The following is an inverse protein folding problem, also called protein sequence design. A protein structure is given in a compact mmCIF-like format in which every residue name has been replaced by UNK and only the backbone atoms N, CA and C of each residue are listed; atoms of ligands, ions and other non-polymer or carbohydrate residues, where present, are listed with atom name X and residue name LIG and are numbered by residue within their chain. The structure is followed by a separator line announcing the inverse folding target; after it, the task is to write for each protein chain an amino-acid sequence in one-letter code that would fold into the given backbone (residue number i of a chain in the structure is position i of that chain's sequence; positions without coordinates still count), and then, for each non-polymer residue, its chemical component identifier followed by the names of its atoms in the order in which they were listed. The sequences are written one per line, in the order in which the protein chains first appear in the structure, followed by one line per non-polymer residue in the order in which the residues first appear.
data_IF_670789494393
#
_entry.id   IF_670789494393
#
_cell.length_a   1.000
_cell.length_b   1.000
_cell.length_c   1.000
_cell.angle_alpha   90.00
_cell.angle_beta   90.00
_cell.angle_gamma   90.00
#
_symmetry.space_group_name_H-M   'P 1'
#
loop_
_entity.id
_entity.type
_entity.pdbx_description
1 polymer ?
#
# COMPACT_ATOMS: atom_id res chain seq x y z
N UNK A 1 -61.65 19.99 -1.17
CA UNK A 1 -60.18 21.01 -1.68
C UNK A 1 -59.86 20.29 -2.72
N UNK A 2 -59.36 21.09 -3.87
CA UNK A 2 -59.23 20.45 -5.26
C UNK A 2 -57.80 19.54 -5.52
N UNK A 3 -57.89 18.33 -5.99
CA UNK A 3 -56.74 18.21 -7.24
C UNK A 3 -55.54 17.58 -7.58
N UNK A 4 -55.12 16.82 -8.22
CA UNK A 4 -54.90 16.32 -9.61
C UNK A 4 -54.60 14.72 -9.39
N UNK A 5 -55.57 13.89 -10.22
CA UNK A 5 -54.64 12.55 -10.00
C UNK A 5 -54.11 12.69 -11.50
N UNK A 6 -53.12 12.67 -12.02
CA UNK A 6 -53.10 12.21 -13.26
C UNK A 6 -51.72 10.65 -13.50
N UNK A 7 -52.43 10.07 -13.93
CA UNK A 7 -51.90 8.65 -15.14
C UNK A 7 -50.52 9.09 -16.06
N UNK A 8 -50.45 8.70 -16.80
CA UNK A 8 -50.45 6.88 -17.36
C UNK A 8 -48.77 6.91 -17.53
N UNK A 9 -48.47 5.15 -17.24
CA UNK A 9 -48.05 4.21 -18.50
C UNK A 9 -47.03 4.15 -19.54
N UNK A 10 -46.12 3.87 -19.63
CA UNK A 10 -45.41 2.52 -20.43
C UNK A 10 -44.93 3.50 -22.24
N UNK A 11 -43.81 3.40 -22.47
CA UNK A 11 -43.72 2.17 -23.60
C UNK A 11 -42.19 1.76 -23.62
N UNK A 12 -41.93 0.26 -23.48
CA UNK A 12 -40.69 -0.04 -24.35
C UNK A 12 -40.83 -0.42 -26.03
N UNK A 13 -39.73 -0.10 -26.06
CA UNK A 13 -39.06 -1.00 -27.37
C UNK A 13 -37.41 -0.75 -27.89
N UNK A 14 -37.21 -2.23 -28.50
CA UNK A 14 -35.76 -2.04 -28.56
C UNK A 14 -35.79 -2.17 -30.47
N UNK A 15 -34.67 -2.62 -30.83
CA UNK A 15 -33.76 -2.04 -31.99
C UNK A 15 -34.27 -2.38 -33.40
N UNK A 16 -32.91 -1.71 -33.49
CA UNK A 16 -32.24 -2.00 -35.04
C UNK A 16 -33.13 -1.35 -36.34
N UNK A 17 -32.42 -0.92 -37.80
CA UNK A 17 -32.67 -0.48 -39.18
C UNK A 17 -33.16 0.99 -39.51
N UNK A 18 -32.42 1.92 -39.98
CA UNK A 18 -32.69 1.65 -41.41
C UNK A 18 -31.26 2.80 -41.68
N UNK A 19 -29.72 2.60 -42.68
CA UNK A 19 -29.67 2.85 -43.73
C UNK A 19 -29.78 4.15 -44.54
N UNK A 20 -28.63 4.18 -45.19
CA UNK A 20 -27.89 5.10 -47.10
C UNK A 20 -27.22 6.41 -46.02
N UNK A 21 -26.51 6.50 -47.14
CA UNK A 21 -25.92 6.46 -48.35
C UNK A 21 -24.82 6.96 -48.70
N UNK A 22 -23.80 6.56 -49.44
CA UNK A 22 -22.61 7.22 -50.14
C UNK A 22 -21.36 8.38 -49.72
N UNK A 23 -20.22 8.29 -49.89
CA UNK A 23 -19.51 8.51 -51.19
C UNK A 23 -18.60 8.12 -51.09
N UNK A 24 -17.82 7.07 -52.18
CA UNK A 24 -16.74 7.13 -52.17
C UNK A 24 -16.21 8.19 -53.26
N UNK A 25 -14.70 8.10 -52.71
CA UNK A 25 -13.62 8.99 -53.07
C UNK A 25 -12.46 8.05 -52.69
N UNK A 26 -11.75 7.16 -53.34
CA UNK A 26 -10.65 6.57 -53.73
C UNK A 26 -10.07 6.85 -54.93
N UNK A 27 -8.73 7.85 -54.84
CA UNK A 27 -7.71 7.94 -55.75
C UNK A 27 -6.84 8.51 -55.57
N UNK A 28 -5.45 7.86 -55.69
CA UNK A 28 -4.55 7.72 -55.38
C UNK A 28 -3.25 8.80 -55.51
N UNK A 29 -2.37 8.80 -54.13
CA UNK A 29 -1.02 9.40 -54.33
C UNK A 29 -0.36 10.32 -55.20
N UNK A 30 0.46 11.45 -55.28
CA UNK A 30 1.15 11.99 -55.29
C UNK A 30 2.47 12.04 -54.12
N UNK A 31 3.27 11.53 -53.90
CA UNK A 31 4.27 11.42 -52.91
C UNK A 31 5.69 12.67 -53.71
N UNK A 32 5.18 13.66 -52.22
CA UNK A 32 6.51 14.87 -52.76
C UNK A 32 7.34 15.21 -51.25
N UNK A 33 8.27 14.73 -51.19
CA UNK A 33 8.90 14.89 -50.57
C UNK A 33 9.32 16.83 -50.24
N UNK A 34 8.35 17.20 -48.86
CA UNK A 34 8.94 17.95 -48.44
C UNK A 34 10.05 17.73 -46.83
N UNK A 35 11.35 17.63 -47.08
CA UNK A 35 11.83 17.56 -45.62
C UNK A 35 11.20 18.04 -44.45
N UNK A 36 10.34 17.94 -43.54
CA UNK A 36 10.69 18.76 -42.36
C UNK A 36 11.38 17.82 -41.14
N UNK A 37 11.93 18.56 -40.72
CA UNK A 37 12.96 18.27 -39.72
C UNK A 37 11.90 17.97 -38.44
N UNK A 38 11.59 16.53 -38.33
CA UNK A 38 10.54 16.14 -37.10
C UNK A 38 11.80 15.43 -35.88
N UNK A 39 12.53 16.55 -34.89
CA UNK A 39 13.31 15.68 -34.07
C UNK A 39 12.11 15.64 -33.40
N UNK A 40 12.32 15.24 -32.05
CA UNK A 40 11.40 14.70 -31.12
C UNK A 40 10.06 13.55 -31.26
N UNK A 41 10.39 11.95 -31.57
CA UNK A 41 9.78 11.38 -30.65
C UNK A 41 10.75 10.13 -30.66
N UNK A 42 11.25 9.97 -29.72
CA UNK A 42 11.93 8.58 -29.58
C UNK A 42 12.63 9.01 -28.28
N UNK A 43 12.44 8.04 -26.97
CA UNK A 43 13.11 7.39 -25.79
C UNK A 43 12.93 8.60 -24.70
N UNK A 44 11.83 8.88 -24.21
CA UNK A 44 11.98 8.96 -22.18
C UNK A 44 11.25 8.25 -22.06
N UNK A 45 11.20 6.83 -21.66
CA UNK A 45 11.12 5.87 -20.64
C UNK A 45 12.44 5.05 -19.64
N UNK A 46 12.80 5.77 -19.22
CA UNK A 46 13.85 6.25 -18.10
C UNK A 46 13.51 6.74 -16.76
N UNK A 47 12.68 6.05 -16.34
CA UNK A 47 11.88 6.81 -15.25
C UNK A 47 13.21 6.30 -14.15
N UNK A 48 13.87 6.65 -14.06
CA UNK A 48 14.49 7.07 -12.57
C UNK A 48 14.21 6.82 -11.16
N UNK A 49 14.37 5.29 -10.87
CA UNK A 49 14.08 4.97 -9.55
C UNK A 49 14.59 5.73 -8.27
N UNK A 50 15.15 7.27 -8.23
CA UNK A 50 15.95 8.08 -7.86
C UNK A 50 14.88 9.37 -7.58
N UNK A 51 13.85 9.64 -7.96
CA UNK A 51 12.95 10.81 -8.03
C UNK A 51 11.81 10.47 -6.86
N UNK A 52 11.51 8.94 -6.67
CA UNK A 52 10.76 8.63 -5.35
C UNK A 52 11.12 8.99 -4.07
N UNK A 53 12.80 9.33 -3.64
CA UNK A 53 13.33 9.23 -3.05
C UNK A 53 13.79 10.77 -2.16
N UNK A 54 13.28 11.98 -2.26
CA UNK A 54 13.26 12.90 -1.59
C UNK A 54 11.79 13.39 -1.14
N UNK A 55 10.74 13.04 -0.93
CA UNK A 55 9.72 13.75 -0.73
C UNK A 55 9.30 12.63 0.65
N UNK A 56 9.69 11.67 1.32
CA UNK A 56 9.68 11.36 2.26
C UNK A 56 10.27 12.21 3.83
N UNK A 57 9.68 13.19 4.10
CA UNK A 57 9.88 13.84 5.70
C UNK A 57 10.43 12.40 6.42
N UNK A 58 11.83 12.41 6.33
CA UNK A 58 12.59 11.35 7.31
C UNK A 58 11.65 11.11 8.64
N UNK A 59 10.84 10.07 8.79
CA UNK A 59 10.26 10.02 10.07
C UNK A 59 11.16 9.82 10.85
N UNK A 60 11.32 10.47 11.91
CA UNK A 60 11.41 10.49 13.64
C UNK A 60 11.22 9.71 14.20
N UNK A 61 11.65 8.64 14.24
CA UNK A 61 11.05 7.35 14.75
C UNK A 61 10.87 7.46 16.74
N UNK A 62 12.77 8.53 16.68
CA UNK A 62 13.00 8.67 18.09
C UNK A 62 11.89 9.19 18.89
N UNK A 63 11.46 10.43 18.01
CA UNK A 63 10.06 11.14 18.44
C UNK A 63 8.58 10.97 18.57
N UNK A 64 8.51 9.79 17.55
CA UNK A 64 7.17 9.28 17.53
C UNK A 64 7.28 7.99 18.60
N UNK A 65 8.44 6.95 19.15
CA UNK A 65 8.52 6.79 20.07
C UNK A 65 8.20 7.22 21.21
N UNK A 66 9.11 8.23 21.54
CA UNK A 66 8.75 9.22 22.92
C UNK A 66 7.38 9.06 22.78
N UNK A 67 6.67 10.00 21.67
CA UNK A 67 5.39 10.16 22.02
C UNK A 67 4.14 9.45 22.45
N UNK A 68 4.49 8.22 21.56
CA UNK A 68 3.37 6.90 22.25
C UNK A 68 3.89 6.64 23.37
N UNK A 69 5.02 6.80 23.61
CA UNK A 69 5.61 6.36 25.34
C UNK A 69 5.05 7.23 26.43
N UNK A 70 4.67 8.09 26.16
CA UNK A 70 4.12 9.50 26.98
C UNK A 70 2.53 8.96 27.14
N UNK A 71 1.90 8.61 26.17
CA UNK A 71 0.60 8.01 26.28
C UNK A 71 0.07 6.55 26.62
N UNK A 72 1.19 5.61 26.22
CA UNK A 72 1.30 4.13 26.19
C UNK A 72 2.43 3.58 27.11
N UNK A 73 2.74 3.93 28.39
CA UNK A 73 4.20 3.62 28.80
C UNK A 73 4.77 2.08 28.99
N UNK A 74 5.62 1.90 28.47
CA UNK A 74 6.34 0.65 27.96
C UNK A 74 7.12 0.53 28.30
N UNK A 75 8.00 -0.53 28.92
CA UNK A 75 9.22 -1.14 29.19
C UNK A 75 10.08 -1.82 27.55
N UNK A 76 11.41 -1.05 27.44
CA UNK A 76 12.36 -1.43 26.36
C UNK A 76 11.79 -2.82 25.74
N UNK A 77 11.59 -3.73 27.04
CA UNK A 77 11.77 -5.50 26.87
C UNK A 77 10.93 -5.96 26.17
N UNK A 78 9.79 -5.37 26.24
CA UNK A 78 8.91 -5.79 25.39
C UNK A 78 9.14 -5.49 23.74
N UNK A 79 9.82 -4.45 23.12
CA UNK A 79 10.05 -4.12 21.48
C UNK A 79 11.36 -5.55 21.47
N UNK A 80 12.51 -4.96 22.10
CA UNK A 80 13.59 -6.57 22.29
C UNK A 80 13.03 -7.51 22.15
N UNK A 81 12.16 -8.01 22.96
CA UNK A 81 11.47 -9.35 22.54
C UNK A 81 10.57 -9.37 21.37
N UNK A 82 9.89 -8.67 20.94
CA UNK A 82 9.29 -8.51 19.54
C UNK A 82 10.17 -9.03 18.77
N UNK A 83 11.08 -7.81 18.37
CA UNK A 83 11.99 -7.96 17.41
C UNK A 83 12.96 -9.39 17.38
N UNK A 84 13.03 -9.90 18.52
CA UNK A 84 13.98 -11.08 18.81
C UNK A 84 13.35 -12.26 18.58
N UNK A 85 12.01 -12.58 18.94
CA UNK A 85 11.03 -13.58 18.64
C UNK A 85 10.01 -13.89 18.34
N UNK A 86 9.54 -12.18 17.50
CA UNK A 86 8.00 -11.88 16.83
C UNK A 86 7.04 -12.18 17.79
N UNK A 87 7.31 -12.16 19.48
CA UNK A 87 5.92 -11.88 20.19
C UNK A 87 6.53 -11.13 21.51
N UNK A 88 5.67 -10.90 22.33
CA UNK A 88 5.48 -10.28 24.09
C UNK A 88 5.49 -11.12 24.77
N UNK A 89 6.05 -10.96 25.72
CA UNK A 89 6.51 -11.65 27.01
C UNK A 89 5.46 -11.94 27.89
N UNK A 90 4.60 -10.94 27.56
CA UNK A 90 2.85 -10.98 28.69
C UNK A 90 2.31 -10.54 27.30
N UNK A 91 1.23 -11.31 26.47
CA UNK A 91 0.48 -10.65 25.32
C UNK A 91 -0.91 -10.95 25.94
N UNK A 92 -1.12 -10.58 27.17
CA UNK A 92 -2.08 -10.41 27.91
C UNK A 92 -2.55 -8.87 28.01
N UNK A 93 -1.31 -8.26 28.77
CA UNK A 93 -0.93 -6.86 28.62
C UNK A 93 -1.23 -5.92 27.52
N UNK A 94 -1.77 -5.19 27.70
CA UNK A 94 -2.64 -4.54 25.84
C UNK A 94 -2.12 -3.31 25.98
N UNK A 95 -1.46 -2.55 26.97
CA UNK A 95 -0.57 -1.63 27.06
C UNK A 95 0.90 -1.13 25.80
N UNK A 96 1.67 -2.59 25.57
CA UNK A 96 2.38 -2.43 24.76
C UNK A 96 1.98 -3.18 23.05
N UNK A 97 0.83 -3.49 22.99
CA UNK A 97 0.10 -3.27 21.92
C UNK A 97 -0.47 -2.18 21.33
N UNK A 98 -1.55 -1.20 22.25
CA UNK A 98 -1.53 -0.49 22.51
C UNK A 98 0.15 1.01 21.84
N UNK A 99 0.86 0.54 22.29
CA UNK A 99 1.71 1.75 21.90
C UNK A 99 2.37 1.13 21.00
N UNK A 100 2.27 0.04 19.89
CA UNK A 100 2.37 -0.47 18.59
C UNK A 100 1.22 0.37 18.01
N UNK A 101 0.09 0.22 17.98
CA UNK A 101 -1.04 1.32 17.58
C UNK A 101 -0.50 1.99 17.19
N UNK A 102 -0.27 2.83 18.55
CA UNK A 102 0.37 4.52 18.94
C UNK A 102 1.38 4.96 17.47
N UNK A 103 2.75 3.87 17.12
CA UNK A 103 3.62 4.03 16.54
C UNK A 103 2.70 3.79 14.55
N UNK A 104 2.04 2.88 14.69
CA UNK A 104 1.63 2.36 12.85
C UNK A 104 0.45 3.74 12.97
N UNK A 105 -0.18 4.19 13.50
CA UNK A 105 -1.37 5.17 13.29
C UNK A 105 -0.68 6.93 13.29
N UNK A 106 0.89 7.00 14.00
CA UNK A 106 1.35 8.42 13.49
C UNK A 106 2.46 8.13 12.24
N UNK A 107 2.74 6.68 12.21
CA UNK A 107 3.46 6.31 10.78
C UNK A 107 2.70 6.45 9.76
N UNK A 108 1.46 6.56 9.76
CA UNK A 108 0.57 6.61 8.71
C UNK A 108 0.51 5.29 8.35
N UNK A 109 1.46 3.79 8.71
CA UNK A 109 1.03 2.69 8.20
C UNK A 109 -0.29 1.87 8.74
N UNK A 110 -1.39 2.85 9.92
CA UNK A 110 -2.57 1.84 10.21
C UNK A 110 -3.18 3.14 10.17
N UNK A 111 -4.68 3.34 10.21
CA UNK A 111 -5.51 4.23 10.38
C UNK A 111 -6.31 4.42 11.63
N UNK A 112 -6.35 5.38 12.11
CA UNK A 112 -7.17 5.16 13.40
C UNK A 112 -8.59 4.18 13.59
N UNK A 113 -8.88 3.48 12.69
CA UNK A 113 -10.01 2.26 12.45
C UNK A 113 -9.29 1.23 12.12
N UNK A 114 -7.81 0.78 11.98
CA UNK A 114 -7.26 -0.17 11.48
C UNK A 114 -7.29 -0.58 10.30
N UNK A 115 -7.52 -0.13 9.55
CA UNK A 115 -7.11 -0.14 8.17
C UNK A 115 -5.26 -0.10 7.49
N UNK A 116 -4.50 -1.03 7.33
CA UNK A 116 -3.29 -1.16 7.13
C UNK A 116 -2.55 -0.69 5.69
N UNK A 117 -1.67 0.07 5.49
CA UNK A 117 -1.07 0.30 4.25
C UNK A 117 0.57 -0.78 4.30
N UNK A 118 0.55 -1.31 3.56
CA UNK A 118 1.11 -2.62 3.50
C UNK A 118 2.55 -1.47 2.70
N UNK A 119 1.99 -0.61 1.42
CA UNK A 119 3.78 0.23 0.70
C UNK A 119 3.98 1.31 1.95
N UNK A 120 3.04 1.83 2.99
CA UNK A 120 3.91 2.08 3.75
C UNK A 120 4.83 1.89 5.32
N UNK A 121 3.89 0.70 5.10
CA UNK A 121 4.98 -0.46 5.96
C UNK A 121 5.87 -0.62 5.56
N UNK A 122 5.79 -1.20 4.05
CA UNK A 122 7.16 -2.03 4.14
C UNK A 122 8.46 -0.39 3.49
N UNK A 123 7.65 0.77 3.72
CA UNK A 123 8.34 2.04 3.49
C UNK A 123 9.57 2.11 4.91
N UNK A 124 8.46 2.57 6.10
CA UNK A 124 8.44 2.86 6.94
C UNK A 124 9.89 1.91 7.90
N UNK A 125 9.28 0.66 7.48
CA UNK A 125 10.30 -0.33 8.39
C UNK A 125 11.52 -1.09 7.09
N UNK A 126 11.86 -0.19 5.96
CA UNK A 126 12.59 -0.29 5.01
C UNK A 126 14.16 -0.69 5.88
N UNK A 127 14.39 0.54 6.38
CA UNK A 127 15.65 0.98 7.35
C UNK A 127 16.70 -0.29 8.13
N UNK A 128 15.32 -1.16 8.87
CA UNK A 128 15.72 -1.80 9.45
C UNK A 128 16.45 -3.41 8.90
N UNK A 129 16.59 -3.58 7.50
CA UNK A 129 16.38 -5.07 7.06
C UNK A 129 17.49 -4.89 6.06
N UNK A 130 18.78 -4.67 6.24
CA UNK A 130 20.20 -5.15 5.53
C UNK A 130 20.19 -5.06 4.78
N UNK A 131 19.09 -4.61 3.62
CA UNK A 131 19.46 -4.56 2.21
C UNK A 131 18.54 -5.61 1.26
N UNK A 132 17.72 -6.27 1.48
CA UNK A 132 16.73 -6.28 1.27
C UNK A 132 15.63 -5.69 0.00
N UNK A 133 15.30 -6.86 -0.55
CA UNK A 133 14.88 -6.34 -2.13
C UNK A 133 13.51 -5.42 -1.91
N UNK A 134 13.17 -4.13 -2.09
CA UNK A 134 12.35 -3.25 -1.88
C UNK A 134 10.82 -4.31 -2.16
N UNK A 135 10.78 -4.91 -3.43
CA UNK A 135 9.31 -5.38 -3.54
C UNK A 135 9.07 -6.87 -2.61
N UNK A 136 9.62 -7.42 -2.46
CA UNK A 136 9.74 -8.58 -1.19
C UNK A 136 9.44 -8.07 0.39
N UNK A 137 10.03 -6.97 0.81
CA UNK A 137 9.46 -5.97 1.79
C UNK A 137 7.97 -5.24 1.84
N UNK A 138 7.50 -5.02 0.30
CA UNK A 138 6.15 -4.20 0.27
C UNK A 138 5.54 -6.03 0.31
N UNK A 139 5.75 -7.25 -0.57
CA UNK A 139 5.04 -7.77 -0.15
C UNK A 139 4.30 -8.86 0.86
N UNK A 140 5.81 -8.95 1.94
CA UNK A 140 5.75 -9.40 3.16
C UNK A 140 4.67 -8.40 3.79
N UNK A 141 5.25 -7.07 3.81
CA UNK A 141 4.05 -6.20 4.68
C UNK A 141 2.67 -6.29 4.16
N UNK A 142 2.30 -6.21 2.24
CA UNK A 142 0.64 -6.67 2.07
C UNK A 142 -0.08 -7.51 2.90
N UNK A 143 1.10 -9.01 2.50
CA UNK A 143 0.57 -10.28 3.00
C UNK A 143 -0.35 -10.23 4.77
N UNK A 144 0.76 -9.39 5.67
CA UNK A 144 0.32 -9.10 6.98
C UNK A 144 -1.29 -8.16 7.32
N UNK A 145 -1.42 -7.79 6.17
CA UNK A 145 -2.57 -6.44 6.23
C UNK A 145 -3.93 -6.74 7.00
N UNK A 146 -4.45 -8.60 6.62
CA UNK A 146 -5.23 -9.12 6.74
C UNK A 146 -5.53 -9.43 7.52
N UNK A 147 -6.20 -8.31 8.80
CA UNK A 147 -6.32 -8.51 10.52
C UNK A 147 -7.73 -8.80 10.54
N UNK A 148 -7.94 -9.47 11.39
CA UNK A 148 -9.73 -9.43 12.18
C UNK A 148 -9.71 -9.45 13.51
N UNK A 149 -8.84 -8.67 14.07
CA UNK A 149 -8.89 -8.16 15.88
C UNK A 149 -9.91 -7.13 15.58
N UNK A 150 -11.02 -7.37 16.52
CA UNK A 150 -12.07 -6.25 16.75
C UNK A 150 -11.74 -4.65 17.82
N UNK A 151 -10.24 -5.54 18.43
CA UNK A 151 -9.51 -4.37 19.11
C UNK A 151 -8.59 -3.87 18.11
N UNK A 152 -8.67 -2.15 17.93
CA UNK A 152 -7.33 -1.79 17.01
C UNK A 152 -5.86 -1.99 17.59
N UNK A 153 -5.82 -2.48 19.23
CA UNK A 153 -4.16 -2.60 19.73
C UNK A 153 -4.18 -3.73 19.36
N UNK A 154 -4.77 -5.21 19.77
CA UNK A 154 -4.49 -6.45 19.23
C UNK A 154 -4.39 -6.76 17.87
N UNK A 155 -5.05 -5.77 17.11
CA UNK A 155 -4.68 -5.56 15.20
C UNK A 155 -3.20 -5.19 15.13
N UNK A 156 -2.58 -4.10 15.74
CA UNK A 156 -1.50 -3.36 15.45
C UNK A 156 -0.59 -4.46 15.87
N UNK A 157 -0.61 -4.81 17.41
CA UNK A 157 -0.14 -6.05 17.50
C UNK A 157 0.22 -7.50 16.41
N UNK A 158 -0.87 -8.13 16.04
CA UNK A 158 -1.16 -9.39 15.22
C UNK A 158 -0.30 -8.91 13.93
N UNK A 159 -0.42 -7.74 13.52
CA UNK A 159 -0.34 -6.98 12.13
C UNK A 159 1.68 -7.22 12.50
N UNK A 160 2.34 -6.40 13.60
CA UNK A 160 3.93 -6.31 13.86
C UNK A 160 3.86 -7.96 14.08
N UNK A 161 3.56 -8.62 15.09
CA UNK A 161 3.92 -9.66 15.21
C UNK A 161 4.01 -10.88 13.53
N UNK A 162 3.20 -10.76 12.38
CA UNK A 162 3.18 -11.42 11.47
C UNK A 162 4.49 -10.34 10.55
N UNK A 163 4.19 -9.49 10.14
CA UNK A 163 6.14 -8.57 10.21
C UNK A 163 7.18 -9.02 10.57
N UNK A 164 7.33 -9.64 12.14
CA UNK A 164 8.28 -10.35 12.37
C UNK A 164 8.78 -11.60 12.25
N UNK A 165 7.62 -12.61 12.35
CA UNK A 165 7.78 -13.69 12.17
C UNK A 165 8.15 -14.09 11.35
N UNK A 166 7.55 -13.52 9.80
CA UNK A 166 7.62 -13.71 8.30
C UNK A 166 9.06 -13.07 8.29
N UNK A 167 9.58 -12.29 9.03
CA UNK A 167 10.91 -11.76 8.78
C UNK A 167 12.10 -12.96 9.20
N UNK A 168 11.88 -13.57 10.17
CA UNK A 168 12.51 -14.15 11.09
C UNK A 168 12.69 -15.68 10.17
N UNK A 169 11.59 -16.68 9.43
CA UNK A 169 11.52 -17.57 9.01
C UNK A 169 12.09 -17.40 7.44
N UNK A 170 12.20 -16.36 6.89
CA UNK A 170 13.22 -16.07 5.66
C UNK A 170 14.21 -16.01 5.89
N UNK A 171 15.24 -14.93 6.59
CA UNK A 171 16.38 -15.64 7.41
C UNK A 171 16.98 -16.65 8.11
N UNK A 172 15.86 -17.68 8.17
CA UNK A 172 16.44 -18.89 8.90
C UNK A 172 16.33 -19.67 7.18
N UNK A 173 15.68 -19.52 6.61
CA UNK A 173 15.51 -20.31 5.11
C UNK A 173 16.66 -20.25 4.17
N UNK A 174 17.07 -18.79 4.50
CA UNK A 174 18.49 -18.16 3.52
C UNK A 174 19.41 -18.64 4.02
N UNK A 175 19.76 -18.53 5.29
CA UNK A 175 20.80 -19.48 6.37
C UNK A 175 21.08 -20.87 5.96
N UNK A 176 19.94 -21.67 5.81
CA UNK A 176 19.88 -22.85 5.46
C UNK A 176 20.11 -23.45 4.46
N UNK A 177 19.97 -22.17 3.56
CA UNK A 177 20.09 -22.90 1.44
C UNK A 177 22.12 -22.51 1.36
N UNK A 178 22.20 -21.31 2.55
CA UNK A 178 24.03 -21.03 2.18
C UNK A 178 25.08 -21.55 2.69
N UNK A 179 24.59 -22.83 3.94
CA UNK A 179 24.94 -23.47 3.92
C UNK A 179 25.18 -24.92 3.87
N UNK A 180 24.05 -25.48 2.65
CA UNK A 180 23.92 -26.60 2.26
C UNK A 180 24.72 -26.44 1.24
#
# INVERSE_FOLDING_TARGET
MNVVKNTSNASKMSPASVVFLTTFITYAASMVNTAMSGDEQQVMVKRDAAVMMPMMEQIDMDMVMRDCNETFRIEMYYLSSLNDSGTFPDETDRTPMCFLRCLLEQTEVMSPEGTFDGMRAALVFAKDRQGRDAADLVETATSCTDRQESCTCRKAYAFMKCLVETDLEKHEATIKEAGS
#
